data_IF_942055574887
#
_entry.id   IF_942055574887
#
_cell.length_a   1.000
_cell.length_b   1.000
_cell.length_c   1.000
_cell.angle_alpha   90.00
_cell.angle_beta   90.00
_cell.angle_gamma   90.00
#
_symmetry.space_group_name_H-M   'P 1'
#
loop_
_entity.id
_entity.type
_entity.pdbx_description
1 polymer ?
#
# COMPACT_ATOMS: atom_id res chain seq x y z
N UNK A 1 -17.45 16.72 7.87
CA UNK A 1 -18.88 16.52 8.44
C UNK A 1 -19.82 17.18 7.55
N UNK A 2 -20.59 17.08 7.19
CA UNK A 2 -21.70 17.87 5.88
C UNK A 2 -22.80 18.79 6.92
N UNK A 3 -21.86 19.54 7.66
CA UNK A 3 -22.53 20.45 8.61
C UNK A 3 -23.17 19.55 9.59
N UNK A 4 -22.80 18.64 10.47
CA UNK A 4 -23.56 17.56 11.43
C UNK A 4 -23.94 18.23 12.32
N UNK A 5 -23.51 19.33 12.80
CA UNK A 5 -24.13 20.28 14.04
C UNK A 5 -25.35 21.17 13.69
N UNK A 6 -25.48 21.12 12.38
CA UNK A 6 -26.65 22.17 11.96
C UNK A 6 -27.92 21.14 11.43
N UNK A 7 -27.17 19.71 10.90
CA UNK A 7 -28.54 18.58 10.50
C UNK A 7 -29.29 18.29 11.61
N UNK A 8 -28.10 17.47 12.77
CA UNK A 8 -28.68 17.25 14.09
C UNK A 8 -29.90 18.31 14.68
N UNK A 9 -30.20 19.75 14.56
CA UNK A 9 -30.91 20.44 14.64
C UNK A 9 -31.96 20.98 13.86
N UNK A 10 -31.62 20.06 12.50
CA UNK A 10 -33.48 19.89 11.87
C UNK A 10 -32.59 20.94 11.08
N UNK A 11 -31.66 21.62 10.63
CA UNK A 11 -31.18 22.88 9.76
C UNK A 11 -30.53 22.66 8.67
N UNK A 12 -30.75 22.71 7.31
CA UNK A 12 -30.13 22.60 6.00
C UNK A 12 -28.69 23.02 5.88
N UNK A 13 -28.00 22.53 5.57
CA UNK A 13 -26.32 22.57 5.41
C UNK A 13 -25.83 24.36 4.68
N UNK A 14 -25.44 24.70 5.23
CA UNK A 14 -24.79 26.03 5.47
C UNK A 14 -24.81 26.10 4.04
N UNK A 15 -23.73 25.40 3.24
CA UNK A 15 -23.49 25.51 1.33
C UNK A 15 -24.84 25.42 0.69
N UNK A 16 -25.99 24.73 1.13
CA UNK A 16 -27.30 24.43 0.46
C UNK A 16 -28.17 25.76 0.40
N UNK A 17 -28.04 26.26 2.37
CA UNK A 17 -28.90 28.07 2.38
C UNK A 17 -28.06 28.75 1.34
N UNK A 18 -26.87 28.96 1.69
CA UNK A 18 -26.04 30.56 0.96
C UNK A 18 -26.42 30.28 -0.42
N UNK A 19 -26.20 29.13 -1.39
CA UNK A 19 -26.43 29.15 -2.52
C UNK A 19 -27.44 29.79 -3.63
N UNK A 20 -27.33 30.93 -4.21
CA UNK A 20 -28.16 31.88 -4.75
C UNK A 20 -29.00 31.27 -6.10
N UNK A 21 -28.37 30.54 -6.49
CA UNK A 21 -28.73 28.87 -7.64
C UNK A 21 -29.47 27.92 -7.22
N UNK A 22 -29.32 27.56 -5.99
CA UNK A 22 -29.80 26.48 -5.63
C UNK A 22 -29.14 25.47 -6.01
N UNK A 23 -27.80 25.56 -6.29
CA UNK A 23 -27.00 24.43 -6.85
C UNK A 23 -26.90 23.03 -6.19
N UNK A 24 -26.58 23.20 -4.70
CA UNK A 24 -26.60 21.74 -3.79
C UNK A 24 -27.89 21.74 -3.34
N UNK A 25 -28.56 20.03 -3.64
CA UNK A 25 -29.47 19.85 -2.76
C UNK A 25 -29.43 19.07 -1.81
N UNK A 26 -29.73 18.79 -0.77
CA UNK A 26 -29.58 17.85 0.64
C UNK A 26 -30.86 17.10 0.99
N UNK A 27 -30.51 15.89 1.58
CA UNK A 27 -32.16 15.01 1.96
C UNK A 27 -31.83 13.93 2.02
N UNK A 28 -33.02 13.27 2.79
CA UNK A 28 -33.34 11.92 2.48
C UNK A 28 -33.07 11.24 1.21
N UNK A 29 -32.65 10.64 1.02
CA UNK A 29 -32.63 9.52 -0.37
C UNK A 29 -33.66 8.26 -0.02
N UNK A 30 -33.92 7.81 1.06
CA UNK A 30 -34.76 6.80 1.42
C UNK A 30 -35.72 7.15 2.08
N UNK A 31 -36.40 8.60 1.77
CA UNK A 31 -37.43 8.98 2.06
C UNK A 31 -38.51 9.64 0.37
N UNK A 32 -39.25 9.25 -0.10
CA UNK A 32 -39.64 9.20 -1.31
C UNK A 32 -40.39 10.60 -1.40
N UNK A 33 -40.91 11.28 -0.55
CA UNK A 33 -41.33 12.41 -0.19
C UNK A 33 -40.63 13.24 -0.09
N UNK A 34 -39.70 12.97 0.19
CA UNK A 34 -38.50 14.49 -0.25
C UNK A 34 -37.85 15.23 -0.88
N UNK A 35 -37.71 16.35 -1.56
CA UNK A 35 -37.21 16.80 -2.49
C UNK A 35 -36.27 16.13 -3.23
N UNK A 36 -35.00 15.99 -2.66
CA UNK A 36 -34.26 15.45 -3.32
C UNK A 36 -34.51 13.68 -4.05
N UNK A 37 -35.61 13.10 -3.41
CA UNK A 37 -35.81 11.77 -3.88
C UNK A 37 -36.32 11.80 -5.19
N UNK A 38 -37.31 13.09 -5.16
CA UNK A 38 -38.01 13.52 -6.12
C UNK A 38 -37.16 14.09 -7.16
N UNK A 39 -36.01 14.60 -7.34
CA UNK A 39 -35.41 15.29 -7.94
C UNK A 39 -34.48 14.70 -9.01
N UNK A 40 -33.92 13.29 -7.86
CA UNK A 40 -32.69 12.52 -8.30
C UNK A 40 -33.77 11.30 -9.39
N UNK A 41 -34.94 11.27 -8.94
CA UNK A 41 -36.32 10.59 -10.07
C UNK A 41 -37.07 11.03 -10.98
N UNK A 42 -36.93 12.44 -11.40
CA UNK A 42 -37.32 13.15 -12.35
C UNK A 42 -36.25 13.77 -13.60
N UNK A 43 -35.20 14.15 -13.01
CA UNK A 43 -33.63 14.54 -13.74
C UNK A 43 -32.65 13.51 -14.20
N UNK A 44 -32.15 13.92 -15.68
CA UNK A 44 -30.99 13.24 -15.77
C UNK A 44 -29.62 13.04 -15.25
N UNK A 45 -29.71 12.41 -14.00
CA UNK A 45 -28.84 11.93 -13.46
C UNK A 45 -27.00 11.53 -13.64
N UNK A 46 -26.14 11.90 -13.53
CA UNK A 46 -24.77 11.32 -13.43
C UNK A 46 -24.31 11.31 -12.26
N UNK A 47 -23.25 9.91 -12.57
CA UNK A 47 -22.51 9.68 -10.73
C UNK A 47 -21.36 9.32 -11.46
N UNK A 48 -20.53 9.62 -10.31
CA UNK A 48 -18.74 9.23 -10.66
C UNK A 48 -18.35 7.70 -10.69
N UNK A 49 -17.69 7.55 -11.33
CA UNK A 49 -17.31 6.35 -11.43
C UNK A 49 -18.73 5.04 -11.17
N UNK A 50 -19.65 4.86 -12.22
CA UNK A 50 -20.90 3.95 -11.93
C UNK A 50 -20.61 2.52 -11.70
N UNK A 51 -19.21 2.32 -12.46
CA UNK A 51 -18.71 0.89 -12.64
C UNK A 51 -17.69 0.74 -11.40
N UNK A 52 -17.97 1.27 -10.53
CA UNK A 52 -17.18 0.60 -9.27
C UNK A 52 -18.06 -0.16 -8.26
N UNK A 53 -19.34 0.28 -8.47
CA UNK A 53 -20.47 -0.26 -7.70
C UNK A 53 -20.84 0.06 -6.34
N UNK A 54 -19.89 1.66 -6.02
CA UNK A 54 -19.91 2.11 -4.47
C UNK A 54 -21.87 2.97 -4.34
N UNK A 55 -22.20 3.05 -4.69
CA UNK A 55 -23.45 3.48 -4.83
C UNK A 55 -23.77 4.54 -4.24
N UNK A 56 -23.16 5.60 -5.04
CA UNK A 56 -22.52 6.70 -4.39
C UNK A 56 -23.60 8.17 -3.80
N UNK A 57 -23.97 8.61 -3.14
CA UNK A 57 -24.95 9.41 -2.21
C UNK A 57 -24.49 10.76 -3.07
N UNK A 58 -24.01 11.01 -3.95
CA UNK A 58 -23.80 12.36 -4.68
C UNK A 58 -23.85 12.40 -6.03
N UNK A 59 -24.86 12.74 -6.51
CA UNK A 59 -25.64 12.82 -8.23
C UNK A 59 -25.46 14.10 -8.93
N UNK A 60 -25.52 13.77 -9.68
CA UNK A 60 -25.47 15.62 -10.68
C UNK A 60 -26.07 15.12 -11.80
N UNK A 61 -26.56 16.87 -11.72
CA UNK A 61 -27.51 16.91 -13.06
C UNK A 61 -27.08 17.54 -14.17
N UNK A 62 -26.80 17.18 -15.20
CA UNK A 62 -26.70 17.93 -16.46
C UNK A 62 -25.29 18.11 -16.17
N UNK A 63 -24.30 17.02 -15.83
CA UNK A 63 -23.53 17.12 -15.95
C UNK A 63 -22.18 16.44 -16.70
N UNK A 64 -21.40 17.32 -17.36
CA UNK A 64 -20.36 16.93 -18.37
C UNK A 64 -19.70 15.87 -18.11
N UNK A 65 -19.11 15.13 -19.08
CA UNK A 65 -18.12 14.27 -18.75
C UNK A 65 -16.83 14.45 -18.61
N UNK A 66 -16.24 16.01 -19.01
CA UNK A 66 -15.07 16.13 -18.36
C UNK A 66 -15.55 16.60 -16.92
N UNK A 67 -16.05 17.65 -16.38
CA UNK A 67 -16.27 17.43 -15.80
C UNK A 67 -16.60 16.54 -14.06
N UNK A 68 -17.02 15.44 -15.13
CA UNK A 68 -16.73 14.06 -13.79
C UNK A 68 -15.61 13.33 -13.98
N UNK A 69 -14.48 13.47 -14.78
CA UNK A 69 -13.83 12.31 -15.23
C UNK A 69 -12.89 13.50 -14.93
N UNK A 70 -11.91 13.34 -13.96
CA UNK A 70 -10.61 14.36 -14.12
C UNK A 70 -9.28 14.20 -14.82
N UNK A 71 -9.23 13.07 -15.80
CA UNK A 71 -8.23 13.13 -16.43
C UNK A 71 -8.88 13.19 -17.76
N UNK A 72 -10.25 13.70 -18.18
CA UNK A 72 -10.90 13.73 -19.44
C UNK A 72 -10.41 15.49 -19.56
N UNK A 73 -10.08 16.29 -18.68
CA UNK A 73 -9.75 17.46 -18.64
C UNK A 73 -7.95 18.18 -18.76
N UNK A 74 -7.30 18.71 -20.00
CA UNK A 74 -5.79 18.73 -19.72
C UNK A 74 -5.40 19.86 -18.45
N UNK A 75 -4.54 19.48 -17.87
CA UNK A 75 -3.97 20.45 -16.66
C UNK A 75 -3.28 21.55 -17.42
N UNK A 76 -3.56 22.86 -17.41
CA UNK A 76 -2.26 23.58 -17.56
C UNK A 76 -1.08 23.90 -17.31
N UNK A 77 -0.57 23.54 -18.33
CA UNK A 77 0.76 23.18 -18.35
C UNK A 77 2.00 24.70 -18.05
N UNK A 78 1.61 25.54 -17.53
CA UNK A 78 2.20 26.98 -17.04
C UNK A 78 1.50 27.79 -16.61
N UNK A 79 2.03 28.63 -15.64
CA UNK A 79 1.87 29.81 -14.81
C UNK A 79 0.89 30.49 -15.72
N UNK A 80 -0.44 31.07 -15.43
CA UNK A 80 -1.11 32.12 -16.19
C UNK A 80 -0.58 33.41 -15.44
N UNK A 81 -0.29 34.55 -16.28
CA UNK A 81 0.30 35.59 -15.41
C UNK A 81 -0.31 36.12 -14.22
N UNK A 82 -1.59 35.44 -13.64
CA UNK A 82 -2.30 35.69 -12.41
C UNK A 82 -2.75 34.30 -11.85
N UNK A 83 -2.33 33.06 -12.51
CA UNK A 83 -2.72 31.78 -11.93
C UNK A 83 -1.92 31.10 -11.42
N UNK A 84 -1.60 31.15 -9.67
CA UNK A 84 -0.85 30.41 -8.36
C UNK A 84 -1.67 29.00 -9.05
N UNK A 85 -1.35 28.27 -10.01
CA UNK A 85 -2.00 26.59 -9.80
C UNK A 85 -1.07 26.16 -8.51
N UNK A 86 -1.74 26.31 -7.34
CA UNK A 86 -1.20 25.36 -6.10
C UNK A 86 -0.75 23.73 -6.94
N UNK A 87 0.81 23.57 -7.43
CA UNK A 87 0.69 22.49 -8.25
C UNK A 87 0.75 21.60 -6.69
N UNK A 88 -0.25 20.52 -7.26
CA UNK A 88 0.13 19.77 -5.93
C UNK A 88 0.99 18.41 -6.55
N UNK A 89 1.82 18.39 -6.97
CA UNK A 89 3.12 17.75 -6.84
C UNK A 89 2.85 17.07 -5.88
N UNK A 90 3.48 15.96 -5.64
CA UNK A 90 3.46 15.08 -4.49
C UNK A 90 4.93 15.71 -3.71
N UNK A 91 4.92 17.09 -3.41
CA UNK A 91 5.43 17.60 -2.26
C UNK A 91 5.34 16.56 -1.10
N UNK A 92 5.62 15.31 -1.12
CA UNK A 92 6.04 14.51 0.08
C UNK A 92 7.28 14.83 0.49
N UNK A 93 7.05 16.13 1.29
CA UNK A 93 8.08 16.85 1.89
C UNK A 93 9.09 15.39 2.74
N UNK A 94 8.10 14.73 3.09
CA UNK A 94 8.65 13.39 4.32
C UNK A 94 10.08 12.77 3.22
N UNK A 95 9.70 12.49 2.09
CA UNK A 95 11.55 12.74 1.37
C UNK A 95 12.08 13.50 0.48
N UNK A 96 12.87 14.22 1.19
CA UNK A 96 13.19 15.47 0.49
C UNK A 96 14.48 14.74 -0.70
N UNK A 97 15.27 14.09 -0.93
CA UNK A 97 15.54 13.59 -1.68
C UNK A 97 15.05 13.04 -3.33
N UNK A 98 13.34 12.82 -2.84
CA UNK A 98 12.33 12.32 -3.32
C UNK A 98 11.60 13.48 -4.63
N UNK A 99 12.09 14.54 -4.06
CA UNK A 99 10.94 15.73 -4.66
C UNK A 99 11.58 15.96 -5.60
N UNK A 100 11.41 15.68 -7.15
CA UNK A 100 11.98 16.43 -8.52
C UNK A 100 11.21 17.35 -8.61
N UNK A 101 12.43 18.35 -8.27
CA UNK A 101 12.14 20.08 -9.33
C UNK A 101 11.62 19.65 -10.92
N UNK A 102 10.10 19.75 -11.07
CA UNK A 102 9.97 19.77 -12.41
C UNK A 102 10.73 20.81 -13.41
N UNK A 103 10.84 20.85 -14.15
CA UNK A 103 11.72 22.20 -15.33
C UNK A 103 10.88 22.62 -15.94
N UNK A 104 11.31 24.02 -16.16
CA UNK A 104 10.19 24.78 -16.84
C UNK A 104 9.65 24.24 -18.31
N UNK A 105 8.31 24.84 -18.68
CA UNK A 105 7.74 24.34 -19.78
C UNK A 105 8.10 24.70 -20.64
N UNK A 106 8.18 23.36 -21.67
CA UNK A 106 8.79 24.33 -23.39
C UNK A 106 7.68 25.30 -23.80
N UNK A 107 8.62 26.06 -24.67
CA UNK A 107 7.33 26.97 -25.08
C UNK A 107 6.34 26.64 -26.39
N UNK A 108 7.00 25.09 -26.87
CA UNK A 108 6.15 24.45 -27.56
C UNK A 108 4.67 23.84 -26.97
N UNK A 109 4.71 23.42 -25.64
CA UNK A 109 3.62 22.91 -24.82
C UNK A 109 2.43 24.11 -24.67
N UNK A 110 2.83 25.45 -24.28
CA UNK A 110 1.87 26.39 -24.34
C UNK A 110 0.80 26.43 -25.58
N UNK A 111 1.57 26.50 -27.05
CA UNK A 111 0.69 26.55 -28.57
C UNK A 111 -0.12 25.24 -28.60
N UNK A 112 0.06 24.43 -28.14
CA UNK A 112 -0.26 22.84 -27.61
C UNK A 112 -1.45 22.70 -26.49
N UNK A 113 -1.26 24.18 -26.15
CA UNK A 113 -2.55 24.49 -24.80
C UNK A 113 -3.84 25.15 -25.53
N UNK A 114 -3.43 25.86 -26.75
CA UNK A 114 -4.23 26.77 -27.34
C UNK A 114 -4.73 25.97 -28.22
N UNK A 115 -4.58 24.76 -29.20
CA UNK A 115 -5.03 24.05 -30.14
C UNK A 115 -6.54 23.11 -29.91
N UNK A 116 -7.63 23.71 -29.90
CA UNK A 116 -8.79 23.45 -29.41
C UNK A 116 -9.35 22.38 -29.94
N UNK A 117 -9.86 21.04 -28.78
CA UNK A 117 -10.31 20.13 -28.65
C UNK A 117 -11.06 19.60 -27.69
N UNK A 118 -9.97 19.38 -26.47
CA UNK A 118 -10.30 19.30 -25.52
C UNK A 118 -11.01 19.51 -24.11
N UNK A 119 -11.80 19.87 -23.06
CA UNK A 119 -11.90 20.38 -21.86
C UNK A 119 -10.46 21.14 -21.46
N UNK A 120 -10.40 22.16 -20.90
CA UNK A 120 -9.51 22.67 -19.72
C UNK A 120 -9.40 22.50 -18.24
N UNK A 121 -8.89 22.40 -17.72
CA UNK A 121 -8.99 22.52 -16.13
C UNK A 121 -8.83 23.87 -16.08
N UNK A 122 -9.77 24.70 -15.43
CA UNK A 122 -9.62 26.36 -15.01
C UNK A 122 -9.46 26.43 -13.41
N UNK A 123 -10.23 25.39 -12.49
CA UNK A 123 -10.13 25.64 -11.08
C UNK A 123 -9.67 23.86 -10.79
N UNK A 124 -9.12 23.76 -9.97
CA UNK A 124 -8.31 22.53 -9.18
C UNK A 124 -8.03 22.63 -7.96
N UNK A 125 -8.48 21.75 -7.22
CA UNK A 125 -7.90 21.99 -5.78
C UNK A 125 -7.43 20.68 -5.02
N UNK A 126 -5.89 21.10 -4.78
CA UNK A 126 -5.12 20.11 -4.75
C UNK A 126 -5.49 19.24 -3.31
N UNK A 127 -5.67 18.10 -3.02
CA UNK A 127 -6.07 17.09 -2.19
C UNK A 127 -4.48 16.74 -1.40
N UNK A 128 -4.69 16.36 -0.06
CA UNK A 128 -3.39 16.24 0.65
C UNK A 128 -3.45 14.69 0.19
N UNK A 129 -2.09 14.03 0.52
CA UNK A 129 -2.07 12.60 0.08
C UNK A 129 -2.17 11.72 1.75
N UNK A 130 -3.43 11.10 1.75
CA UNK A 130 -3.45 10.57 3.23
C UNK A 130 -2.66 9.42 3.45
N UNK A 131 -1.81 9.16 3.06
CA UNK A 131 -0.93 7.90 3.21
C UNK A 131 0.04 7.99 2.67
N UNK A 132 1.05 8.09 3.57
CA UNK A 132 2.26 8.10 3.17
C UNK A 132 3.68 7.46 4.18
N UNK A 133 5.21 7.89 4.51
CA UNK A 133 5.75 6.65 4.94
C UNK A 133 5.77 5.88 6.12
N UNK A 134 4.52 6.55 7.05
CA UNK A 134 4.18 5.49 8.12
C UNK A 134 3.32 4.16 7.59
N UNK A 135 2.72 4.61 6.83
CA UNK A 135 2.05 3.04 5.76
C UNK A 135 3.14 2.66 4.81
N UNK A 136 3.88 3.03 4.20
CA UNK A 136 4.76 2.17 3.48
C UNK A 136 5.87 0.98 4.88
N UNK A 137 6.12 2.96 6.05
CA UNK A 137 6.69 1.37 7.00
C UNK A 137 6.77 0.53 7.62
N UNK A 138 5.47 0.55 7.85
CA UNK A 138 4.42 -0.86 8.93
C UNK A 138 4.04 -1.81 7.89
N UNK A 139 4.07 -1.61 6.54
CA UNK A 139 3.75 -2.85 5.11
C UNK A 139 5.25 -3.75 5.31
N UNK A 140 6.59 -2.44 5.92
CA UNK A 140 7.45 -2.97 5.37
C UNK A 140 8.04 -4.06 6.38
N UNK A 141 7.95 -3.45 8.07
CA UNK A 141 7.97 -4.25 9.09
C UNK A 141 7.41 -5.28 9.40
N UNK A 142 6.20 -5.53 9.13
CA UNK A 142 5.14 -6.56 8.84
C UNK A 142 5.46 -7.61 8.32
N UNK A 143 5.90 -7.11 6.89
CA UNK A 143 6.78 -7.83 5.49
C UNK A 143 7.90 -8.49 6.91
N UNK A 144 8.64 -8.09 7.49
CA UNK A 144 9.49 -8.64 7.88
C UNK A 144 9.19 -9.51 9.33
N UNK A 145 8.22 -8.66 10.02
CA UNK A 145 7.95 -9.87 11.35
C UNK A 145 7.22 -11.07 10.27
N UNK A 146 6.38 -10.89 9.60
CA UNK A 146 5.69 -12.47 9.08
C UNK A 146 6.55 -13.42 8.50
N UNK A 147 7.74 -12.92 7.84
CA UNK A 147 8.59 -13.57 6.83
C UNK A 147 9.78 -14.50 7.39
N UNK A 148 10.12 -14.05 8.89
CA UNK A 148 10.93 -14.67 9.80
C UNK A 148 10.21 -15.78 10.30
N UNK A 149 9.21 -15.66 10.97
CA UNK A 149 8.33 -16.95 11.12
C UNK A 149 8.23 -17.63 10.23
N UNK A 150 7.47 -17.19 9.13
CA UNK A 150 6.71 -18.42 7.93
C UNK A 150 8.11 -19.20 7.58
N UNK A 151 9.47 -18.78 7.36
CA UNK A 151 9.78 -19.29 7.08
C UNK A 151 11.05 -20.29 8.21
N UNK A 152 10.76 -20.36 9.37
CA UNK A 152 10.94 -21.02 10.26
C UNK A 152 9.44 -22.27 10.31
N UNK A 153 8.16 -21.60 10.06
CA UNK A 153 7.47 -22.35 10.10
C UNK A 153 7.20 -23.70 8.61
N UNK A 154 7.59 -22.82 7.51
CA UNK A 154 7.56 -23.80 6.49
C UNK A 154 9.40 -24.70 6.79
N UNK A 155 10.32 -24.16 7.05
CA UNK A 155 11.58 -25.22 7.09
C UNK A 155 11.62 -25.69 7.94
N UNK A 156 11.09 -25.69 9.47
CA UNK A 156 11.18 -26.85 9.87
C UNK A 156 9.95 -27.12 10.34
N UNK A 157 8.76 -27.00 10.20
CA UNK A 157 7.67 -27.54 10.35
C UNK A 157 7.00 -28.62 9.03
N UNK A 158 7.95 -28.80 8.02
CA UNK A 158 7.82 -29.71 6.89
C UNK A 158 8.98 -30.65 6.99
N UNK A 159 9.80 -30.73 7.82
CA UNK A 159 11.14 -31.26 7.79
C UNK A 159 12.57 -31.03 6.48
N UNK A 160 12.42 -30.14 5.96
CA UNK A 160 12.87 -29.08 5.12
C UNK A 160 14.63 -29.04 5.75
N UNK A 161 14.58 -28.36 6.66
CA UNK A 161 15.76 -28.07 7.77
C UNK A 161 15.45 -29.00 9.00
N UNK A 162 16.70 -29.34 9.61
CA UNK A 162 16.92 -29.11 11.05
C UNK A 162 16.73 -27.98 11.98
N UNK A 163 16.19 -28.15 13.13
CA UNK A 163 15.76 -27.27 13.72
C UNK A 163 16.95 -26.48 14.57
N UNK A 164 16.96 -24.98 14.82
CA UNK A 164 18.42 -24.66 15.15
C UNK A 164 18.19 -23.32 15.51
N UNK A 165 19.39 -22.57 16.24
CA UNK A 165 19.07 -21.49 16.96
C UNK A 165 18.66 -20.14 16.28
N UNK A 166 18.83 -20.10 14.87
CA UNK A 166 18.33 -19.10 14.19
C UNK A 166 17.14 -18.65 13.77
N UNK A 167 16.58 -20.33 13.68
CA UNK A 167 15.06 -20.56 12.90
C UNK A 167 14.37 -20.86 14.28
N UNK A 168 14.63 -21.12 15.76
CA UNK A 168 13.97 -21.26 16.83
C UNK A 168 14.10 -19.63 17.71
N UNK A 169 15.22 -19.36 17.56
CA UNK A 169 15.44 -17.62 18.56
C UNK A 169 15.16 -16.53 17.71
N UNK A 170 16.52 -16.77 16.73
CA UNK A 170 16.60 -15.45 15.73
C UNK A 170 15.17 -15.52 15.34
N UNK A 171 14.38 -15.97 14.40
CA UNK A 171 13.24 -16.18 13.90
C UNK A 171 11.79 -15.58 14.92
N UNK A 172 11.88 -16.39 15.95
CA UNK A 172 10.97 -15.01 16.74
C UNK A 172 10.83 -14.32 17.32
N UNK A 173 12.33 -13.97 17.82
CA UNK A 173 12.44 -12.90 18.24
C UNK A 173 12.17 -11.52 17.18
N UNK A 174 12.58 -11.93 16.11
CA UNK A 174 12.85 -10.67 14.95
C UNK A 174 11.61 -10.92 14.33
N UNK A 175 10.61 -11.93 14.77
CA UNK A 175 9.01 -12.27 14.42
C UNK A 175 8.24 -10.85 15.48
N UNK A 176 8.77 -11.28 16.77
CA UNK A 176 8.19 -10.45 18.20
C UNK A 176 8.28 -8.95 17.86
N UNK A 177 9.49 -8.61 17.49
CA UNK A 177 10.18 -7.45 17.42
C UNK A 177 9.46 -6.36 16.56
N UNK A 178 9.70 -7.48 15.27
CA UNK A 178 9.27 -6.38 13.90
C UNK A 178 7.40 -5.90 14.05
N UNK A 179 6.72 -7.34 14.40
CA UNK A 179 5.20 -7.21 14.86
C UNK A 179 4.93 -6.21 15.65
N UNK A 180 5.75 -6.13 16.80
CA UNK A 180 5.84 -4.80 18.16
C UNK A 180 6.10 -3.40 17.61
N UNK A 181 6.77 -3.24 16.61
CA UNK A 181 6.96 -2.36 15.92
C UNK A 181 5.90 -1.71 15.27
N UNK A 182 5.52 -2.89 13.94
CA UNK A 182 4.38 -2.76 13.19
C UNK A 182 3.82 -2.02 14.29
N UNK A 183 2.37 -2.76 15.25
CA UNK A 183 1.58 -2.48 15.99
C UNK A 183 1.86 -0.79 16.10
N UNK A 184 3.22 -0.77 16.76
CA UNK A 184 3.49 0.72 17.28
C UNK A 184 3.29 2.04 16.19
N UNK A 185 3.77 1.43 15.36
CA UNK A 185 3.59 2.61 13.77
C UNK A 185 2.07 2.73 13.87
N UNK A 186 0.98 1.64 13.62
CA UNK A 186 0.03 1.71 13.36
C UNK A 186 -0.55 2.40 14.57
N UNK A 187 -0.22 2.26 15.51
CA UNK A 187 -1.43 2.99 16.67
C UNK A 187 -0.57 4.57 16.32
N UNK A 188 0.14 4.91 16.30
CA UNK A 188 0.93 6.50 16.45
C UNK A 188 0.37 6.85 15.27
N UNK A 189 -0.12 6.11 13.62
CA UNK A 189 -0.43 6.90 12.39
C UNK A 189 -1.62 7.47 12.60
N UNK A 190 -2.61 6.83 13.66
CA UNK A 190 -3.91 7.38 14.19
C UNK A 190 -3.39 8.73 14.46
N UNK A 191 -4.67 9.62 14.46
CA UNK A 191 -5.04 10.64 14.33
C UNK A 191 -5.42 10.99 15.89
N UNK A 192 -6.02 9.85 16.73
CA UNK A 192 -6.46 10.08 17.82
C UNK A 192 -5.53 8.29 18.39
N UNK A 193 -3.86 8.36 18.74
CA UNK A 193 -3.65 7.25 19.19
C UNK A 193 -4.56 6.51 20.48
N UNK A 194 -5.10 7.50 21.41
CA UNK A 194 -5.33 6.98 22.61
C UNK A 194 -7.24 6.73 22.60
N UNK A 195 -7.62 6.25 21.43
CA UNK A 195 -9.10 5.78 21.10
C UNK A 195 -7.93 4.39 20.47
N UNK A 196 -7.12 4.02 20.21
CA UNK A 196 -6.96 2.47 19.35
C UNK A 196 -7.86 1.39 19.75
N UNK A 197 -7.68 1.71 21.21
CA UNK A 197 -8.81 0.32 22.09
C UNK A 197 -10.06 0.46 20.94
N UNK A 198 -10.59 0.87 21.02
CA UNK A 198 -12.03 1.15 20.49
C UNK A 198 -12.11 0.20 19.19
N UNK A 199 -11.35 0.01 18.66
CA UNK A 199 -10.81 -0.93 17.42
C UNK A 199 -11.06 -2.77 17.76
N UNK A 200 -10.45 -2.82 18.90
CA UNK A 200 -10.67 -3.52 19.57
C UNK A 200 -11.91 -4.67 20.60
N UNK A 201 -12.45 -3.30 21.06
CA UNK A 201 -13.97 -2.93 21.99
C UNK A 201 -15.13 -3.08 21.03
N UNK A 202 -14.96 -2.42 20.31
CA UNK A 202 -16.34 -2.35 19.11
C UNK A 202 -15.91 -2.30 17.60
N UNK A 203 -15.51 -3.68 17.40
CA UNK A 203 -15.37 -4.31 15.93
C UNK A 203 -16.45 -3.89 14.65
N UNK A 204 -16.11 -3.23 13.65
CA UNK A 204 -16.56 -3.11 12.37
C UNK A 204 -16.09 -4.31 11.49
N UNK A 205 -17.11 -5.18 11.47
CA UNK A 205 -16.55 -6.29 10.83
C UNK A 205 -16.50 -6.54 9.61
N UNK A 206 -17.35 -5.14 8.98
CA UNK A 206 -16.88 -4.90 7.34
C UNK A 206 -15.43 -4.03 6.70
N UNK A 207 -15.28 -3.55 7.63
CA UNK A 207 -13.53 -3.06 7.60
C UNK A 207 -12.45 -3.83 7.50
N UNK A 208 -11.89 -3.93 6.75
CA UNK A 208 -10.26 -4.81 6.73
C UNK A 208 -9.39 -4.15 7.59
N UNK A 209 -9.62 -2.99 8.13
CA UNK A 209 -8.95 -2.24 8.87
C UNK A 209 -9.04 -3.33 10.61
N UNK A 210 -10.06 -3.50 10.77
CA UNK A 210 -10.74 -4.12 11.87
C UNK A 210 -10.00 -5.76 12.17
N UNK A 211 -10.44 -6.16 10.90
CA UNK A 211 -10.32 -7.91 10.37
C UNK A 211 -8.45 -7.98 11.07
N UNK A 212 -7.85 -6.87 10.27
CA UNK A 212 -6.41 -6.72 10.45
C UNK A 212 -5.89 -6.81 11.50
N UNK A 213 -6.32 -5.82 12.04
CA UNK A 213 -5.90 -6.13 13.46
C UNK A 213 -6.04 -7.42 14.84
N UNK A 214 -7.31 -7.94 14.44
CA UNK A 214 -7.36 -9.35 15.13
C UNK A 214 -6.43 -10.15 14.28
N UNK A 215 -6.08 -10.41 12.85
CA UNK A 215 -5.26 -11.24 12.41
C UNK A 215 -3.90 -10.60 12.99
N UNK A 216 -3.49 -9.55 13.33
CA UNK A 216 -1.84 -9.33 14.32
C UNK A 216 -2.30 -9.62 15.49
N UNK A 217 -3.26 -8.95 16.01
CA UNK A 217 -3.21 -10.12 17.45
C UNK A 217 -3.51 -11.67 17.95
N UNK A 218 -4.26 -12.27 16.86
CA UNK A 218 -3.79 -13.39 16.90
C UNK A 218 -2.60 -13.99 16.43
N UNK A 219 -2.04 -13.85 15.46
CA UNK A 219 -0.34 -13.99 15.26
C UNK A 219 0.36 -13.52 16.44
N UNK A 220 0.40 -12.14 16.63
CA UNK A 220 0.78 -11.50 18.08
C UNK A 220 1.25 -13.10 19.36
N UNK A 221 -0.24 -13.36 19.55
CA UNK A 221 -0.43 -14.50 20.91
C UNK A 221 -0.04 -15.85 20.17
N UNK A 222 -0.04 -16.42 19.01
CA UNK A 222 0.99 -17.20 18.54
C UNK A 222 2.25 -17.59 18.56
N UNK A 223 2.67 -16.18 17.99
CA UNK A 223 4.11 -15.68 18.81
C UNK A 223 4.43 -16.12 19.66
N UNK A 224 3.94 -15.58 21.09
CA UNK A 224 4.26 -15.07 22.11
C UNK A 224 3.86 -16.68 23.14
N UNK A 225 2.81 -17.69 22.36
CA UNK A 225 3.12 -19.06 23.06
C UNK A 225 4.58 -19.61 22.12
N UNK A 226 4.16 -19.30 21.36
CA UNK A 226 5.50 -20.28 20.43
C UNK A 226 6.86 -19.78 21.20
N UNK A 227 7.11 -18.37 21.47
CA UNK A 227 7.83 -17.96 22.34
C UNK A 227 8.23 -18.77 23.99
N UNK A 228 7.15 -18.70 24.04
CA UNK A 228 6.82 -19.57 25.74
C UNK A 228 7.36 -21.21 25.82
N UNK A 229 7.11 -21.70 24.91
CA UNK A 229 7.43 -22.96 24.35
C UNK A 229 8.42 -23.01 24.05
N UNK A 230 9.68 -22.26 23.61
CA UNK A 230 10.69 -22.12 23.64
C UNK A 230 11.43 -22.04 24.86
N UNK A 231 11.15 -21.35 25.43
CA UNK A 231 11.32 -20.79 26.73
C UNK A 231 11.52 -21.91 27.93
N UNK A 232 10.61 -22.34 27.59
CA UNK A 232 10.59 -23.68 28.63
C UNK A 232 10.91 -25.09 28.36
N UNK A 233 11.92 -25.16 27.10
CA UNK A 233 11.92 -26.29 26.05
C UNK A 233 10.55 -27.32 25.66
N UNK A 234 9.46 -26.69 25.46
CA UNK A 234 8.41 -27.22 25.14
C UNK A 234 8.69 -27.56 23.93
N UNK A 235 9.23 -28.43 23.10
CA UNK A 235 9.64 -28.56 21.67
C UNK A 235 8.75 -28.98 21.01
N UNK A 236 8.06 -30.35 21.60
CA UNK A 236 7.07 -30.42 20.35
C UNK A 236 5.83 -29.90 20.27
N UNK A 237 5.40 -28.86 21.37
CA UNK A 237 4.30 -27.66 21.49
C UNK A 237 4.80 -26.95 20.49
N UNK A 238 6.13 -26.17 20.72
CA UNK A 238 6.57 -25.13 19.50
C UNK A 238 6.55 -25.99 17.85
N UNK A 239 6.56 -27.01 17.67
CA UNK A 239 6.56 -27.69 16.57
C UNK A 239 4.99 -27.97 16.14
N UNK A 240 3.81 -27.87 16.99
CA UNK A 240 2.64 -27.79 16.64
C UNK A 240 2.57 -26.70 16.48
N UNK A 241 3.07 -25.64 17.00
CA UNK A 241 2.61 -23.74 16.90
C UNK A 241 3.01 -23.66 15.33
N UNK A 242 4.16 -24.25 14.93
CA UNK A 242 4.37 -23.85 13.67
C UNK A 242 3.79 -23.64 12.61
N UNK A 243 2.67 -24.75 12.10
CA UNK A 243 1.70 -24.92 12.03
C UNK A 243 0.61 -23.24 11.59
N UNK A 244 -0.34 -23.26 13.04
CA UNK A 244 -1.62 -22.67 13.23
C UNK A 244 -0.50 -21.21 13.39
N UNK A 245 0.98 -20.73 13.54
CA UNK A 245 1.18 -19.40 13.36
C UNK A 245 2.15 -19.51 12.23
N UNK A 246 2.28 -20.42 11.22
CA UNK A 246 2.52 -20.17 10.17
C UNK A 246 1.58 -19.60 9.07
N UNK A 247 0.31 -20.33 9.66
CA UNK A 247 -0.90 -20.01 9.04
C UNK A 247 -1.03 -18.34 9.28
N UNK A 248 -1.00 -17.96 10.50
CA UNK A 248 -1.16 -16.43 11.23
C UNK A 248 -0.25 -15.64 10.28
N UNK A 249 1.20 -16.30 9.87
CA UNK A 249 1.94 -15.18 8.87
C UNK A 249 1.65 -14.54 7.65
N UNK A 250 0.85 -16.16 7.43
CA UNK A 250 0.70 -15.86 5.79
C UNK A 250 -0.18 -14.69 5.72
N UNK A 251 -1.91 -15.17 6.60
CA UNK A 251 -2.86 -13.91 6.39
C UNK A 251 -2.81 -12.79 6.89
N UNK A 252 -1.10 -12.85 7.96
CA UNK A 252 -0.64 -11.31 8.20
C UNK A 252 -0.26 -10.68 7.43
N UNK A 253 0.44 -11.60 6.05
CA UNK A 253 1.28 -10.46 5.21
C UNK A 253 0.00 -10.61 4.00
N UNK A 254 -0.72 -11.10 3.89
CA UNK A 254 -1.75 -10.97 2.77
C UNK A 254 -2.77 -9.90 2.87
N UNK A 255 -3.47 -10.08 4.53
CA UNK A 255 -4.65 -8.52 4.50
C UNK A 255 -4.10 -7.71 4.12
N UNK A 256 -3.26 -7.01 4.18
CA UNK A 256 -3.05 -6.01 3.61
C UNK A 256 -3.16 -5.26 2.49
N UNK A 257 -3.57 -6.60 1.01
CA UNK A 257 -4.12 -6.47 -0.18
C UNK A 257 -5.14 -6.35 -0.05
N UNK A 258 -6.29 -6.88 0.65
CA UNK A 258 -7.58 -6.90 0.82
C UNK A 258 -7.81 -5.72 1.60
N UNK A 259 -6.98 -4.89 2.09
CA UNK A 259 -7.52 -3.50 3.10
C UNK A 259 -7.02 -2.78 1.62
N UNK A 260 -6.10 -2.79 0.61
CA UNK A 260 -6.04 -1.85 -0.62
C UNK A 260 -7.45 -1.74 -1.51
N UNK A 261 -7.59 -3.05 -1.65
CA UNK A 261 -8.96 -3.47 -2.42
C UNK A 261 -10.09 -3.14 -1.81
N UNK A 262 -10.22 -2.66 -0.75
CA UNK A 262 -11.07 -1.60 0.05
C UNK A 262 -11.52 -0.14 -0.73
N UNK A 263 -10.63 0.25 -1.08
CA UNK A 263 -9.96 1.44 -1.50
C UNK A 263 -10.74 1.33 -2.63
N UNK A 264 -12.01 0.76 -3.65
CA UNK A 264 -12.55 0.73 -4.86
C UNK A 264 -12.42 2.15 -5.64
N UNK A 265 -12.38 2.97 -5.04
CA UNK A 265 -12.01 4.16 -6.40
C UNK A 265 -10.24 4.35 -6.81
N UNK A 266 -8.83 3.62 -5.81
CA UNK A 266 -8.16 4.00 -6.09
C UNK A 266 -7.99 2.53 -7.07
N UNK A 267 -8.38 2.69 -8.79
CA UNK A 267 -7.78 1.25 -9.67
C UNK A 267 -6.86 0.86 -9.46
N UNK A 268 -5.88 1.18 -8.90
CA UNK A 268 -4.07 0.64 -9.11
C UNK A 268 -3.88 -0.58 -8.00
N UNK A 269 -4.52 -0.07 -6.64
CA UNK A 269 -4.79 -1.11 -5.88
C UNK A 269 -5.71 -2.24 -5.89
N UNK A 270 -6.44 -2.19 -7.10
CA UNK A 270 -7.55 -3.69 -6.91
C UNK A 270 -6.96 -4.34 -7.67
N UNK A 271 -5.30 -4.59 -8.02
CA UNK A 271 -4.81 -5.48 -8.21
C UNK A 271 -4.87 -6.92 -7.47
N UNK A 272 -5.76 -8.31 -8.37
CA UNK A 272 -6.01 -9.45 -7.85
C UNK A 272 -4.25 -9.85 -7.29
N UNK A 273 -3.95 -9.65 -7.98
CA UNK A 273 -2.47 -9.91 -7.46
C UNK A 273 -1.48 -9.71 -6.19
N UNK A 274 -2.00 -8.68 -5.73
CA UNK A 274 -1.70 -7.68 -4.98
C UNK A 274 -1.02 -8.80 -3.27
N UNK A 275 -2.22 -9.54 -2.91
CA UNK A 275 -2.38 -11.01 -2.04
C UNK A 275 -1.00 -11.48 -1.86
N UNK A 276 -0.58 -11.76 -3.36
CA UNK A 276 0.22 -12.71 -3.63
C UNK A 276 1.81 -12.27 -3.53
N UNK A 277 1.34 -11.28 -3.98
CA UNK A 277 3.01 -10.22 -4.14
C UNK A 277 3.78 -9.44 -2.96
N UNK A 278 2.70 -9.80 -2.10
CA UNK A 278 2.65 -9.28 -0.25
C UNK A 278 3.98 -9.91 0.43
N UNK A 279 2.53 -11.63 -0.16
CA UNK A 279 3.70 -12.88 0.67
C UNK A 279 5.06 -13.12 -0.27
N UNK A 280 5.22 -12.82 -1.05
CA UNK A 280 6.52 -12.51 -2.08
C UNK A 280 7.31 -11.86 -1.21
N UNK A 281 6.69 -10.57 -1.06
CA UNK A 281 8.05 -9.57 -0.13
C UNK A 281 8.16 -10.01 1.23
N UNK A 282 6.76 -10.62 1.51
CA UNK A 282 7.19 -11.08 3.14
C UNK A 282 8.30 -12.67 3.23
N UNK A 283 8.49 -13.45 2.02
CA UNK A 283 9.42 -14.22 2.51
C UNK A 283 10.77 -13.56 1.95
N UNK A 284 10.76 -12.83 0.97
CA UNK A 284 11.93 -12.15 0.45
C UNK A 284 12.64 -11.38 1.67
N UNK A 285 12.02 -10.64 1.92
CA UNK A 285 12.05 -9.62 3.74
C UNK A 285 12.48 -10.72 4.68
N UNK A 286 11.87 -11.31 5.04
CA UNK A 286 12.08 -12.27 6.40
C UNK A 286 13.49 -13.42 5.79
N UNK A 287 13.59 -13.98 4.66
CA UNK A 287 15.01 -15.00 4.15
C UNK A 287 16.34 -13.57 4.45
N UNK A 288 15.78 -12.36 4.01
CA UNK A 288 17.31 -11.40 3.90
C UNK A 288 17.53 -11.08 5.37
N UNK A 289 16.34 -10.80 6.46
CA UNK A 289 16.83 -10.61 7.64
C UNK A 289 17.21 -11.55 8.30
N UNK A 290 16.97 -12.97 8.12
CA UNK A 290 17.54 -14.05 8.71
C UNK A 290 18.48 -14.57 8.39
N UNK A 291 18.86 -14.04 7.12
CA UNK A 291 20.37 -14.48 6.18
C UNK A 291 21.69 -13.28 6.84
N UNK A 292 21.24 -12.24 7.30
CA UNK A 292 21.52 -11.02 7.63
C UNK A 292 21.81 -11.17 9.34
N UNK A 293 21.03 -11.71 10.03
CA UNK A 293 21.45 -12.57 11.43
C UNK A 293 21.73 -14.04 11.71
N UNK A 294 22.02 -14.33 10.61
CA UNK A 294 22.76 -15.65 10.50
C UNK A 294 24.07 -15.33 10.64
N UNK A 295 24.77 -14.74 10.52
CA UNK A 295 25.72 -13.91 11.22
C UNK A 295 26.63 -14.30 12.36
N UNK A 296 25.54 -13.99 13.02
CA UNK A 296 26.18 -13.95 14.11
C UNK A 296 24.92 -15.43 15.18
N UNK A 297 24.06 -15.62 14.76
CA UNK A 297 23.36 -16.85 15.52
C UNK A 297 23.54 -18.10 14.13
N UNK A 298 24.21 -19.30 15.19
CA UNK A 298 24.16 -20.15 14.34
C UNK A 298 23.41 -20.89 13.76
N UNK A 299 23.51 -21.61 12.55
CA UNK A 299 22.82 -22.24 11.82
C UNK A 299 23.23 -23.00 10.84
N UNK A 300 22.64 -24.53 10.77
CA UNK A 300 22.97 -25.23 10.01
C UNK A 300 23.24 -25.00 8.10
N UNK A 301 24.08 -26.14 7.53
CA UNK A 301 24.17 -25.51 5.94
C UNK A 301 23.13 -25.46 5.30
N UNK A 302 21.80 -26.47 5.82
CA UNK A 302 20.55 -26.71 5.09
C UNK A 302 19.71 -25.75 4.93
N UNK A 303 20.14 -24.30 6.51
CA UNK A 303 19.30 -23.05 6.38
C UNK A 303 19.73 -22.07 6.09
N UNK A 304 21.00 -22.16 5.71
CA UNK A 304 21.68 -21.46 4.89
C UNK A 304 21.27 -21.38 3.21
N UNK A 305 21.27 -22.90 2.87
CA UNK A 305 21.09 -22.90 1.34
C UNK A 305 19.57 -22.89 1.15
N UNK A 306 18.44 -22.87 2.24
CA UNK A 306 17.20 -22.46 1.81
C UNK A 306 17.20 -21.26 1.85
N UNK A 307 17.79 -20.08 2.66
CA UNK A 307 17.54 -18.97 2.91
C UNK A 307 18.41 -18.00 1.21
N UNK A 308 19.41 -18.69 0.96
CA UNK A 308 19.98 -18.49 0.08
C UNK A 308 19.09 -17.96 -1.36
N UNK A 309 18.36 -19.93 -1.09
CA UNK A 309 17.39 -19.85 -2.35
C UNK A 309 16.17 -18.91 -2.37
N UNK A 310 15.63 -18.86 -1.23
CA UNK A 310 14.51 -17.78 -1.15
C UNK A 310 14.45 -16.21 -1.63
N UNK A 311 15.88 -15.83 -1.00
CA UNK A 311 16.09 -14.62 -1.35
C UNK A 311 16.50 -14.54 -2.92
N UNK A 312 17.44 -15.67 -3.59
CA UNK A 312 17.85 -15.44 -5.53
C UNK A 312 16.46 -15.68 -5.73
N UNK A 313 15.72 -16.73 -5.47
CA UNK A 313 14.12 -17.21 -6.25
C UNK A 313 13.09 -16.32 -5.79
N UNK A 314 13.21 -15.40 -4.66
CA UNK A 314 12.11 -15.27 -4.04
C UNK A 314 12.33 -13.57 -4.86
N UNK A 315 13.48 -12.60 -5.21
CA UNK A 315 13.97 -11.80 -5.90
C UNK A 315 13.17 -11.62 -7.38
N UNK A 316 14.03 -12.78 -8.14
CA UNK A 316 13.49 -13.63 -9.50
C UNK A 316 11.40 -13.12 -9.90
N UNK A 317 11.20 -14.03 -8.68
CA UNK A 317 9.89 -13.81 -8.63
C UNK A 317 9.15 -12.43 -8.35
N UNK A 318 9.78 -11.56 -7.17
CA UNK A 318 9.11 -10.54 -7.33
C UNK A 318 9.10 -9.52 -8.50
N UNK A 319 10.42 -9.48 -9.08
CA UNK A 319 10.97 -8.93 -10.09
C UNK A 319 9.61 -8.66 -11.60
N UNK A 320 9.55 -10.28 -11.45
CA UNK A 320 8.87 -10.58 -12.42
C UNK A 320 7.37 -10.14 -12.17
N UNK A 321 6.79 -10.53 -11.27
CA UNK A 321 5.41 -10.20 -10.67
C UNK A 321 5.54 -8.40 -10.72
N UNK A 322 6.54 -8.11 -10.12
CA UNK A 322 6.01 -6.39 -10.37
C UNK A 322 6.23 -5.68 -11.76
N UNK A 323 7.19 -6.60 -12.91
CA UNK A 323 7.45 -5.66 -14.30
C UNK A 323 6.14 -6.46 -15.14
N UNK A 324 5.76 -7.24 -15.19
CA UNK A 324 5.18 -8.67 -16.00
C UNK A 324 3.54 -8.42 -14.90
N UNK A 325 3.57 -8.77 -14.03
CA UNK A 325 2.11 -8.84 -13.63
C UNK A 325 1.48 -7.47 -13.27
N UNK A 326 1.82 -6.58 -13.29
CA UNK A 326 1.57 -5.39 -12.24
C UNK A 326 2.09 -4.06 -12.96
N UNK A 327 2.89 -3.74 -13.76
CA UNK A 327 3.78 -2.93 -14.46
C UNK A 327 3.26 -2.49 -15.57
N UNK A 328 3.77 -4.01 -16.61
CA UNK A 328 3.97 -3.71 -18.16
C UNK A 328 2.39 -4.37 -18.79
N UNK A 329 1.38 -5.25 -17.86
CA UNK A 329 0.36 -5.57 -18.34
C UNK A 329 -0.77 -4.51 -19.07
N UNK A 330 -1.71 -4.53 -19.84
CA UNK A 330 -2.60 -3.71 -20.06
C UNK A 330 -3.63 -3.39 -19.27
N UNK A 331 -3.89 -2.33 -18.66
CA UNK A 331 -4.42 -2.27 -17.84
C UNK A 331 -5.64 -1.83 -17.60
N UNK A 332 -6.85 -2.03 -17.10
CA UNK A 332 -8.53 -2.25 -17.84
C UNK A 332 -9.06 -0.69 -17.34
N UNK A 333 -8.20 -0.05 -16.97
CA UNK A 333 -8.84 1.23 -16.58
C UNK A 333 -7.50 2.54 -16.90
N UNK A 334 -8.08 4.45 -16.89
CA UNK A 334 -6.91 4.44 -17.59
C UNK A 334 -6.35 5.32 -16.64
N UNK A 335 -7.02 5.05 -15.53
CA UNK A 335 -6.50 5.86 -14.01
C UNK A 335 -5.11 4.69 -13.28
N UNK A 336 -5.43 3.37 -13.38
CA UNK A 336 -4.78 2.40 -13.21
C UNK A 336 -3.24 2.50 -14.46
N UNK A 337 -3.96 2.51 -15.71
CA UNK A 337 -2.46 2.76 -16.49
C UNK A 337 -1.65 3.97 -16.39
N UNK A 338 -2.48 5.20 -15.49
CA UNK A 338 -1.94 6.27 -15.18
C UNK A 338 -0.89 6.27 -13.90
N UNK A 339 -1.14 5.09 -12.96
CA UNK A 339 -0.63 5.13 -12.17
C UNK A 339 0.87 4.48 -12.52
N UNK A 340 0.95 3.23 -13.03
CA UNK A 340 1.81 2.65 -13.54
C UNK A 340 2.82 3.55 -14.37
N UNK A 341 2.29 4.21 -14.71
CA UNK A 341 3.13 5.03 -15.61
C UNK A 341 3.75 6.31 -15.23
N UNK A 342 3.65 6.45 -13.58
CA UNK A 342 3.78 7.41 -12.81
C UNK A 342 5.08 6.85 -11.93
N UNK A 343 5.18 5.12 -12.29
CA UNK A 343 6.22 4.34 -11.78
C UNK A 343 6.86 4.09 -13.08
N UNK A 344 6.83 4.06 -13.78
CA UNK A 344 7.64 3.16 -15.09
C UNK A 344 8.62 4.73 -16.05
N UNK A 345 8.02 5.38 -15.76
CA UNK A 345 8.33 6.70 -16.66
C UNK A 345 8.44 8.28 -16.40
N UNK A 346 6.88 8.23 -15.39
CA UNK A 346 7.06 9.56 -14.45
C UNK A 346 8.12 9.72 -13.39
N UNK A 347 7.33 10.89 -12.46
CA UNK A 347 8.12 11.47 -11.34
C UNK A 347 9.14 10.20 -10.87
N UNK A 348 8.45 9.23 -10.20
CA UNK A 348 8.82 7.96 -9.83
C UNK A 348 10.10 7.27 -10.27
N UNK A 349 10.47 6.92 -11.81
CA UNK A 349 10.92 6.42 -12.68
C UNK A 349 11.94 6.06 -12.13
N UNK A 350 12.90 7.36 -12.11
CA UNK A 350 14.37 7.29 -11.32
C UNK A 350 14.72 6.53 -10.43
N UNK A 351 13.66 6.10 -8.84
CA UNK A 351 13.75 6.03 -8.26
C UNK A 351 13.60 4.37 -8.45
N UNK A 352 12.41 4.00 -9.32
CA UNK A 352 11.88 2.76 -9.66
C UNK A 352 13.35 2.15 -9.99
N UNK A 353 13.64 2.50 -11.36
CA UNK A 353 14.93 1.77 -12.03
C UNK A 353 16.33 1.33 -11.51
N UNK A 354 16.03 2.71 -10.49
CA UNK A 354 17.65 2.91 -9.87
C UNK A 354 17.57 2.32 -8.48
N UNK A 355 16.43 2.44 -7.52
CA UNK A 355 16.27 1.83 -6.33
C UNK A 355 15.55 0.49 -6.22
N UNK A 356 14.74 0.08 -7.11
CA UNK A 356 13.95 -1.14 -7.14
C UNK A 356 14.60 -1.81 -7.23
N UNK A 357 14.67 -1.69 -9.23
CA UNK A 357 15.47 -2.64 -10.07
C UNK A 357 16.31 -2.90 -9.62
N UNK A 358 17.34 -1.89 -10.29
CA UNK A 358 18.93 -2.03 -10.33
C UNK A 358 19.20 -2.89 -8.84
N UNK A 359 19.51 -2.06 -7.37
CA UNK A 359 19.78 -1.63 -6.34
C UNK A 359 19.37 -2.75 -5.63
N UNK A 360 17.58 -3.28 -5.53
CA UNK A 360 16.57 -3.95 -4.73
C UNK A 360 17.21 -5.02 -5.58
N UNK A 361 17.16 -5.52 -6.59
CA UNK A 361 16.98 -7.04 -7.36
C UNK A 361 18.52 -7.24 -8.13
N UNK A 362 18.66 -6.44 -8.97
CA UNK A 362 19.43 -7.16 -10.16
C UNK A 362 20.90 -7.22 -9.68
N UNK A 363 21.68 -6.76 -8.23
CA UNK A 363 22.67 -6.71 -7.80
C UNK A 363 22.73 -7.46 -6.89
N UNK A 364 21.84 -7.60 -6.24
CA UNK A 364 21.45 -8.95 -5.01
C UNK A 364 21.39 -10.13 -5.66
N UNK A 365 20.89 -10.52 -6.61
CA UNK A 365 20.69 -11.38 -8.01
C UNK A 365 21.67 -11.94 -8.26
N UNK A 366 22.75 -11.06 -8.82
CA UNK A 366 23.69 -10.97 -9.33
C UNK A 366 24.91 -11.71 -8.58
N UNK A 367 24.88 -10.97 -7.23
CA UNK A 367 25.72 -11.40 -5.71
C UNK A 367 25.57 -12.45 -5.53
N UNK A 368 24.14 -12.99 -5.97
CA UNK A 368 23.92 -14.97 -5.08
C UNK A 368 24.11 -15.50 -6.07
N UNK A 369 23.56 -15.05 -7.13
CA UNK A 369 23.91 -15.91 -8.48
C UNK A 369 25.22 -16.37 -9.10
N UNK A 370 26.18 -15.46 -9.17
CA UNK A 370 27.89 -15.33 -9.61
C UNK A 370 28.43 -16.03 -8.76
N UNK A 371 28.11 -16.14 -7.57
CA UNK A 371 29.15 -16.79 -6.00
C UNK A 371 28.64 -17.86 -5.51
N UNK A 372 28.15 -19.02 -6.02
CA UNK A 372 27.37 -19.65 -5.03
C UNK A 372 28.55 -20.52 -4.10
N UNK A 373 27.88 -20.26 -2.97
CA UNK A 373 28.43 -20.08 -1.49
C UNK A 373 29.45 -19.06 -1.17
N UNK A 374 28.37 -18.16 -1.16
CA UNK A 374 28.93 -16.77 -1.23
C UNK A 374 29.55 -16.40 0.52
N UNK A 375 30.12 -15.56 0.20
CA UNK A 375 30.93 -14.97 1.59
C UNK A 375 30.27 -14.34 2.13
N UNK A 376 29.84 -14.66 3.37
CA UNK A 376 29.01 -13.82 4.50
C UNK A 376 29.04 -12.40 4.08
N UNK A 377 30.12 -11.43 3.62
CA UNK A 377 29.85 -9.84 3.49
C UNK A 377 29.29 -9.82 2.19
N UNK A 378 29.21 -10.79 1.29
CA UNK A 378 28.33 -10.68 0.19
C UNK A 378 26.93 -11.07 0.56
N UNK A 379 26.49 -11.94 1.30
CA UNK A 379 25.10 -12.19 1.86
C UNK A 379 24.81 -10.98 2.27
N UNK A 380 25.27 -10.28 3.63
CA UNK A 380 25.40 -9.36 4.14
C UNK A 380 24.70 -7.96 3.17
N UNK A 381 25.52 -8.18 2.39
CA UNK A 381 25.10 -6.48 0.75
C UNK A 381 23.50 -6.92 0.48
N UNK A 382 23.62 -8.32 -0.19
CA UNK A 382 22.64 -8.29 -0.74
C UNK A 382 21.37 -8.22 0.14
N UNK A 383 21.16 -8.67 1.11
CA UNK A 383 20.31 -8.70 1.89
C UNK A 383 20.19 -7.06 2.15
N UNK A 384 21.33 -6.66 2.37
CA UNK A 384 20.66 -5.16 2.51
C UNK A 384 20.05 -4.42 1.69
N UNK A 385 20.52 -4.87 0.66
CA UNK A 385 19.84 -4.15 -0.81
C UNK A 385 18.43 -4.62 -1.50
N UNK A 386 18.36 -6.10 -1.31
CA UNK A 386 17.02 -6.87 -1.03
C UNK A 386 15.88 -5.67 -0.17
N UNK A 387 15.95 -5.64 0.91
CA UNK A 387 15.39 -4.93 2.25
C UNK A 387 14.84 -3.57 1.49
N UNK A 388 15.97 -2.90 1.42
CA UNK A 388 16.27 -1.48 0.74
C UNK A 388 15.04 -1.40 -0.53
N UNK A 389 15.32 -2.21 -1.05
CA UNK A 389 14.52 -2.35 -2.72
C UNK A 389 12.75 -2.13 -2.03
N UNK A 390 12.83 -3.20 -1.35
CA UNK A 390 11.51 -3.60 -0.91
C UNK A 390 10.53 -2.17 -0.22
N UNK A 391 11.32 -1.96 0.89
CA UNK A 391 10.98 -0.33 1.35
C UNK A 391 10.44 0.79 0.48
N UNK A 392 11.57 0.73 -0.32
CA UNK A 392 11.47 1.72 -1.69
C UNK A 392 10.07 1.36 -2.77
N UNK A 393 10.15 0.28 -2.92
CA UNK A 393 8.60 -0.12 -3.83
C UNK A 393 7.61 -0.26 -2.87
N UNK A 394 7.42 -0.35 -2.27
CA UNK A 394 6.50 -0.81 -1.17
C UNK A 394 5.85 1.19 -1.43
N UNK A 395 6.92 2.18 -0.83
CA UNK A 395 6.47 3.70 -0.96
C UNK A 395 6.17 3.85 -2.43
N UNK A 396 6.90 3.48 -3.08
CA UNK A 396 6.06 4.01 -4.53
C UNK A 396 5.13 3.42 -4.87
N UNK A 397 4.88 2.32 -4.59
CA UNK A 397 3.72 1.62 -5.00
C UNK A 397 2.26 2.42 -4.27
N UNK A 398 2.60 2.54 -3.37
CA UNK A 398 1.62 3.08 -2.35
C UNK A 398 1.29 4.96 -2.90
N UNK A 399 2.39 5.36 -3.17
CA UNK A 399 2.23 6.64 -3.71
C UNK A 399 1.92 6.66 -5.03
N UNK A 400 1.98 6.13 -5.87
CA UNK A 400 1.50 6.02 -7.23
C UNK A 400 0.27 5.91 -7.43
N UNK A 401 -0.35 4.81 -6.14
CA UNK A 401 -2.05 4.39 -6.16
C UNK A 401 -2.54 5.85 -5.84
N UNK A 402 -2.49 6.86 -4.98
CA UNK A 402 -2.95 8.14 -4.31
C UNK A 402 -2.35 9.59 -5.52
N UNK A 403 -1.75 8.94 -6.40
CA UNK A 403 -1.17 10.15 -7.10
C UNK A 403 -1.79 10.57 -8.09
N UNK A 404 -2.94 9.82 -8.39
CA UNK A 404 -4.35 10.11 -9.65
C UNK A 404 -4.95 10.36 -8.88
N UNK A 405 -5.95 11.74 -9.63
CA UNK A 405 -6.59 12.25 -9.03
C UNK A 405 -8.27 11.26 -9.02
N UNK A 406 -8.99 11.83 -7.79
CA UNK A 406 -10.55 11.13 -8.12
C UNK A 406 -11.29 11.86 -8.15
N UNK A 407 -10.75 13.15 -8.40
CA UNK A 407 -12.74 14.36 -8.49
C UNK A 407 -11.35 15.73 -8.66
#
# INVERSE_FOLDING_TARGET
NFCAHRVEAGLQPSCQIVCPTQAIVSGDLDDPTSFIANLNAREPIRVRKPEKGTKPQLSYINADESSLTPGATRQPQGFGMWSQISNPHITDLSMPLLSSTVTEASGLDLLQDLSAEAGRTVYNVGHAIPWGKNVSLYIWTKSLATGTFLLSAIGVGTGMVQDNPLLTWGALVLALLFLGLTSALLILDLKRPERFYTILLRPQWRSWLTIGSYILLAYGGLLGLSFLAALFGATSFRHFLLWPGGLGAVLAAIYTGFLFAQAKGRDFWLSPALPAHLLVHALVAGAALLAIFGVVIPSNPETKSLLHDVVLWGLVVNLLMTLVGELWMPHGTQDAAQAARLILRGIYSRFFWGLVVVLGHVVPILLLALIPGAPIGVTLVAGLCALTGLLVFEHLWLMAGQSVPLS
#
